data_IF_936579360255
#
_entry.id   IF_936579360255
#
_cell.length_a   1.000
_cell.length_b   1.000
_cell.length_c   1.000
_cell.angle_alpha   90.00
_cell.angle_beta   90.00
_cell.angle_gamma   90.00
#
_symmetry.space_group_name_H-M   'P 1'
#
loop_
_entity.id
_entity.type
_entity.pdbx_description
1 polymer ?
#
# COMPACT_ATOMS: atom_id res chain seq x y z
N UNK A 1 -12.32 -20.14 -0.57
CA UNK A 1 -11.17 -18.82 -0.59
C UNK A 1 -10.24 -19.68 -0.52
N UNK A 2 -9.13 -19.46 -1.59
CA UNK A 2 -7.76 -19.66 -1.54
C UNK A 2 -6.80 -19.13 -0.40
N UNK A 3 -6.12 -19.80 0.39
CA UNK A 3 -5.05 -18.88 1.42
C UNK A 3 -3.91 -17.83 0.74
N UNK A 4 -3.86 -18.49 -0.72
CA UNK A 4 -3.02 -17.57 -1.49
C UNK A 4 -2.74 -16.28 -1.89
N UNK A 5 -3.82 -15.53 -1.47
CA UNK A 5 -3.90 -14.52 -1.34
C UNK A 5 -4.03 -13.14 -0.36
N UNK A 6 -3.60 -14.01 0.49
CA UNK A 6 -3.95 -12.80 2.26
C UNK A 6 -2.12 -12.73 2.12
N UNK A 7 -0.82 -13.13 1.51
CA UNK A 7 0.01 -12.61 1.54
C UNK A 7 0.55 -11.72 0.77
N UNK A 8 -0.40 -11.41 -0.47
CA UNK A 8 -0.44 -10.81 -1.58
C UNK A 8 0.02 -9.33 -1.09
N UNK A 9 1.50 -8.68 -1.77
CA UNK A 9 2.27 -7.59 -1.84
C UNK A 9 1.37 -6.62 -2.94
N UNK A 10 1.27 -5.62 -3.04
CA UNK A 10 0.59 -4.98 -4.19
C UNK A 10 1.86 -4.77 -4.85
N UNK A 11 1.77 -4.48 -6.37
CA UNK A 11 2.75 -4.35 -7.33
C UNK A 11 3.20 -2.51 -7.37
N UNK A 12 3.79 -1.85 -8.02
CA UNK A 12 3.52 -0.26 -8.08
C UNK A 12 2.29 -0.69 -9.38
N UNK A 13 2.76 -0.86 -10.21
CA UNK A 13 2.05 -0.74 -11.50
C UNK A 13 0.14 -1.06 -11.23
N UNK A 14 -0.26 -2.09 -10.22
CA UNK A 14 -1.79 -2.51 -9.24
C UNK A 14 -1.43 -0.76 -8.49
N UNK A 15 -0.66 -0.32 -8.17
CA UNK A 15 -1.05 1.03 -7.26
C UNK A 15 -1.48 1.92 -8.38
N UNK A 16 -0.53 2.22 -9.14
CA UNK A 16 -0.73 3.40 -10.50
C UNK A 16 -1.81 3.37 -11.43
N UNK A 17 -2.39 1.95 -11.79
CA UNK A 17 -3.79 1.98 -12.12
C UNK A 17 -4.87 2.73 -11.62
N UNK A 18 -4.15 2.35 -10.26
CA UNK A 18 -5.89 3.24 -9.51
C UNK A 18 -6.36 4.71 -9.46
N UNK A 19 -7.57 4.94 -8.89
CA UNK A 19 -7.98 6.12 -8.62
C UNK A 19 -7.72 6.18 -7.43
N UNK A 20 -6.33 7.38 -7.38
CA UNK A 20 -6.06 7.42 -6.20
C UNK A 20 -7.15 7.96 -5.14
N UNK A 21 -7.70 8.38 -4.95
CA UNK A 21 -8.60 8.98 -4.16
C UNK A 21 -9.82 8.31 -3.87
N UNK A 22 -9.50 6.50 -4.16
CA UNK A 22 -10.80 5.68 -4.31
C UNK A 22 -10.32 4.79 -3.45
N UNK A 23 -9.39 4.81 -2.67
CA UNK A 23 -8.91 3.41 -1.47
C UNK A 23 -9.61 3.81 -0.45
N UNK A 24 -9.60 2.39 0.24
CA UNK A 24 -10.42 2.35 1.45
C UNK A 24 -9.62 1.30 2.84
N UNK A 25 -8.86 2.13 3.84
CA UNK A 25 -8.05 1.91 4.94
C UNK A 25 -8.92 0.77 5.94
N UNK A 26 -9.30 -0.51 5.95
CA UNK A 26 -9.97 -0.68 7.04
C UNK A 26 -8.64 -0.56 8.58
N UNK A 27 -10.05 -0.03 9.70
CA UNK A 27 -9.49 0.60 10.73
C UNK A 27 -9.99 -0.22 11.73
N UNK A 28 -11.14 -0.94 11.48
CA UNK A 28 -11.67 -1.89 12.42
C UNK A 28 -12.53 -3.33 11.44
N UNK A 29 -13.27 -4.34 12.18
CA UNK A 29 -13.80 -5.36 11.60
C UNK A 29 -14.98 -4.68 10.58
N UNK A 30 -15.64 -3.99 10.96
CA UNK A 30 -16.59 -3.17 10.26
C UNK A 30 -16.86 -1.38 9.74
N UNK A 31 -15.33 -1.67 10.00
CA UNK A 31 -14.95 -0.02 9.49
C UNK A 31 -14.04 0.53 8.44
N UNK A 32 -14.48 1.16 7.40
CA UNK A 32 -13.40 1.42 6.42
C UNK A 32 -13.42 3.19 6.45
N UNK A 33 -12.68 3.48 6.03
CA UNK A 33 -12.16 5.09 5.82
C UNK A 33 -11.65 5.33 4.49
N UNK A 34 -12.20 5.98 3.91
CA UNK A 34 -11.66 6.39 2.82
C UNK A 34 -10.47 7.19 2.74
N UNK A 35 -9.08 6.83 2.26
CA UNK A 35 -8.23 7.62 1.87
C UNK A 35 -7.58 7.86 0.68
N UNK A 36 -6.94 8.84 0.35
CA UNK A 36 -6.06 9.23 -0.96
C UNK A 36 -4.64 8.29 -0.74
N UNK A 37 -4.40 8.03 -2.10
CA UNK A 37 -3.11 7.28 -2.05
C UNK A 37 -2.10 8.48 -2.93
N UNK A 38 -1.81 9.42 -2.24
CA UNK A 38 -0.77 10.53 -2.62
C UNK A 38 0.40 10.46 -3.14
N UNK A 39 1.44 9.32 -3.71
CA UNK A 39 2.59 9.43 -4.31
C UNK A 39 2.64 7.63 -4.29
N UNK A 40 3.65 7.14 -4.69
CA UNK A 40 4.62 6.19 -4.65
C UNK A 40 5.82 6.47 -4.92
N UNK A 41 6.40 6.09 -4.16
CA UNK A 41 7.74 6.67 -4.02
C UNK A 41 9.01 5.68 -4.47
N UNK A 42 9.75 5.31 -5.65
CA UNK A 42 10.98 4.51 -5.33
C UNK A 42 11.84 4.09 -4.13
N UNK A 43 12.04 3.33 -4.15
CA UNK A 43 13.06 3.24 -2.88
C UNK A 43 14.34 2.09 -3.42
N UNK A 44 15.43 1.88 -2.72
CA UNK A 44 16.74 1.15 -3.17
C UNK A 44 16.42 -0.33 -3.29
N UNK A 45 16.37 -0.86 -4.31
CA UNK A 45 16.06 -2.80 -4.45
C UNK A 45 17.57 -2.99 -3.39
N UNK A 46 16.78 -4.39 -3.05
CA UNK A 46 18.12 -5.53 -2.00
C UNK A 46 18.93 -5.94 -3.42
N UNK A 47 18.44 -6.10 -4.60
CA UNK A 47 19.33 -7.01 -5.66
C UNK A 47 18.42 -6.86 -7.32
N UNK A 48 18.89 -7.00 -7.90
CA UNK A 48 18.20 -7.19 -9.19
C UNK A 48 16.79 -8.17 -9.22
N UNK A 49 16.67 -8.96 -8.27
CA UNK A 49 15.30 -9.65 -8.14
C UNK A 49 14.23 -8.97 -7.18
N UNK A 50 14.59 -8.20 -6.80
CA UNK A 50 13.41 -7.33 -6.25
C UNK A 50 13.42 -6.13 -6.50
N UNK A 51 11.75 -5.44 -6.46
CA UNK A 51 11.25 -4.19 -5.78
C UNK A 51 11.63 -3.79 -4.90
N UNK A 52 11.71 -2.47 -4.65
CA UNK A 52 11.36 -1.37 -3.40
C UNK A 52 10.82 -0.25 -3.80
N UNK A 53 9.67 0.35 -2.69
CA UNK A 53 9.32 1.27 -2.86
C UNK A 53 8.29 1.84 -1.71
N UNK A 54 7.75 3.22 -1.60
CA UNK A 54 6.83 3.39 -0.36
C UNK A 54 5.40 3.64 -1.46
N UNK A 55 4.51 3.71 -0.49
CA UNK A 55 3.17 4.18 -0.59
C UNK A 55 2.97 5.06 0.35
N UNK A 56 1.88 6.47 -0.24
CA UNK A 56 1.89 7.62 1.20
C UNK A 56 0.07 7.73 1.10
N UNK A 57 -0.33 7.11 2.10
CA UNK A 57 -1.95 8.00 2.31
C UNK A 57 -2.40 8.38 2.88
N UNK A 58 -3.45 10.07 2.46
CA UNK A 58 -4.07 10.85 3.40
C UNK A 58 -5.33 10.05 3.84
N UNK A 59 -4.81 10.78 5.47
CA UNK A 59 -5.93 10.70 5.99
C UNK A 59 -6.84 11.04 5.58
N UNK A 60 -8.65 11.01 6.39
CA UNK A 60 -9.49 12.19 6.38
C UNK A 60 -9.40 13.15 7.21
N UNK A 61 -9.24 14.76 7.07
CA UNK A 61 -9.02 15.62 8.34
C UNK A 61 -10.18 15.39 9.78
N UNK A 62 -8.84 15.24 10.54
CA UNK A 62 -8.97 15.02 12.25
C UNK A 62 -8.68 13.62 12.39
N UNK A 63 -8.53 12.54 11.39
CA UNK A 63 -8.30 11.24 11.64
C UNK A 63 -6.48 11.06 11.91
N UNK A 64 -6.45 10.54 12.75
CA UNK A 64 -4.85 10.05 13.66
C UNK A 64 -5.02 8.59 13.51
N UNK A 65 -4.57 8.01 12.86
CA UNK A 65 -3.76 6.53 13.04
C UNK A 65 -2.63 5.84 14.22
N UNK A 66 -2.38 5.21 14.13
CA UNK A 66 -1.13 4.88 14.72
C UNK A 66 -0.39 4.13 14.00
N UNK A 67 1.24 3.38 14.00
CA UNK A 67 1.39 2.40 13.68
C UNK A 67 0.55 1.37 13.92
N UNK A 68 0.50 0.36 12.55
CA UNK A 68 -0.25 -1.14 12.62
C UNK A 68 -0.22 -1.21 11.81
N UNK A 69 -1.10 -2.55 11.17
CA UNK A 69 -1.02 -3.42 10.64
C UNK A 69 -2.25 -3.33 9.78
N UNK A 70 -2.58 -2.50 8.72
CA UNK A 70 -4.24 -2.14 8.31
C UNK A 70 -4.38 -3.32 6.60
N UNK A 71 -5.81 -3.40 6.63
CA UNK A 71 -6.06 -3.97 5.30
C UNK A 71 -6.51 -2.56 4.37
N UNK A 72 -5.39 -2.22 3.14
CA UNK A 72 -6.09 -1.67 2.20
C UNK A 72 -6.99 -2.58 1.06
N UNK A 73 -8.40 -1.45 0.85
CA UNK A 73 -8.82 -2.29 -0.15
C UNK A 73 -8.42 -1.09 -1.49
N UNK A 74 -8.30 -1.58 -2.64
CA UNK A 74 -8.16 -0.73 -3.81
C UNK A 74 -9.20 -0.39 -4.95
N UNK A 75 -10.07 0.18 -5.55
CA UNK A 75 -10.91 0.76 -6.45
C UNK A 75 -11.03 -1.03 -7.23
N UNK A 76 -10.11 -1.04 -7.44
CA UNK A 76 -10.20 -2.80 -8.34
C UNK A 76 -10.82 -3.85 -7.55
N UNK A 77 -11.06 -3.95 -6.41
CA UNK A 77 -11.32 -5.02 -5.67
C UNK A 77 -10.20 -5.42 -4.75
N UNK A 78 -8.90 -5.52 -5.04
CA UNK A 78 -7.91 -5.91 -4.69
C UNK A 78 -7.69 -5.97 -3.18
N UNK A 79 -6.94 -6.27 -2.47
CA UNK A 79 -7.04 -6.14 -0.89
C UNK A 79 -5.15 -6.56 -0.47
N UNK A 80 -4.90 -6.02 0.51
CA UNK A 80 -3.46 -6.03 0.80
C UNK A 80 -3.41 -5.98 2.48
N UNK A 81 -2.89 -6.25 3.12
CA UNK A 81 -2.56 -6.58 4.76
C UNK A 81 -1.08 -5.75 4.91
N UNK A 82 -1.13 -4.41 5.03
CA UNK A 82 0.26 -3.35 4.87
C UNK A 82 0.59 -3.05 6.40
N UNK A 83 2.06 -3.10 6.68
CA UNK A 83 2.22 -2.38 8.00
C UNK A 83 2.48 -0.75 7.35
N UNK A 84 1.49 -0.45 8.08
CA UNK A 84 1.80 1.57 8.17
C UNK A 84 2.16 2.01 9.27
N UNK A 85 2.62 3.43 8.89
CA UNK A 85 3.69 4.19 9.72
C UNK A 85 3.28 5.24 9.50
N UNK A 86 2.92 6.28 10.53
CA UNK A 86 2.89 8.22 10.33
C UNK A 86 4.19 8.33 10.08
N UNK A 87 4.02 9.40 9.37
CA UNK A 87 5.06 10.11 8.63
C UNK A 87 4.81 11.96 8.82
N UNK A 88 5.63 12.39 8.14
CA UNK A 88 5.15 14.01 7.60
C UNK A 88 3.87 14.20 7.81
N UNK A 89 3.15 15.29 8.62
CA UNK A 89 1.62 15.48 7.77
C UNK A 89 1.68 16.10 6.76
N UNK A 90 0.23 16.37 5.56
CA UNK A 90 0.47 17.39 4.52
C UNK A 90 0.15 18.71 5.50
N UNK A 91 0.51 19.66 4.28
CA UNK A 91 0.60 21.40 4.44
C UNK A 91 -0.56 21.34 4.75
N UNK A 92 -1.52 20.70 4.40
CA UNK A 92 -3.39 21.04 4.88
C UNK A 92 -3.87 20.30 6.07
N UNK A 93 -2.74 20.16 6.97
CA UNK A 93 -3.41 19.40 8.09
C UNK A 93 -3.72 18.39 8.36
N UNK A 94 -3.79 17.14 6.77
CA UNK A 94 -4.23 15.78 7.04
C UNK A 94 -2.70 14.90 7.55
N UNK A 95 -3.40 14.11 8.38
CA UNK A 95 -2.20 13.03 8.73
C UNK A 95 -1.79 11.80 7.45
N UNK A 96 -0.53 11.41 7.52
CA UNK A 96 -0.31 10.47 6.49
C UNK A 96 0.49 9.68 7.13
N UNK A 97 0.23 8.49 6.72
CA UNK A 97 0.78 6.72 6.83
C UNK A 97 1.42 6.47 5.69
N UNK A 98 2.61 6.04 5.70
CA UNK A 98 3.64 5.38 4.75
C UNK A 98 3.78 3.69 5.05
N UNK A 99 3.63 2.73 3.95
CA UNK A 99 3.67 1.69 3.75
C UNK A 99 5.02 1.37 2.70
N UNK A 100 5.96 0.95 3.23
CA UNK A 100 7.53 0.42 2.86
C UNK A 100 7.69 -0.86 2.40
N UNK A 101 8.09 -0.77 1.05
CA UNK A 101 7.16 -2.70 0.13
C UNK A 101 8.60 -3.14 0.14
N UNK A 102 8.91 -4.34 0.23
CA UNK A 102 9.85 -5.20 -0.58
C UNK A 102 9.55 -6.43 -1.27
N UNK A 103 9.75 -5.95 -2.48
CA UNK A 103 8.56 -7.81 -3.08
C UNK A 103 10.48 -8.53 -3.83
N UNK A 104 9.60 -9.76 -4.02
CA UNK A 104 10.47 -10.51 -5.74
C UNK A 104 9.88 -10.16 -6.58
N UNK A 105 10.30 -9.77 -7.44
CA UNK A 105 10.10 -9.98 -8.71
C UNK A 105 9.56 -10.82 -9.47
N UNK A 106 8.10 -10.83 -10.11
CA UNK A 106 7.97 -12.09 -10.52
C UNK A 106 9.12 -12.68 -11.76
N UNK A 107 10.07 -13.32 -11.35
CA UNK A 107 10.97 -14.03 -12.44
C UNK A 107 9.75 -14.94 -13.26
N UNK A 108 9.45 -14.75 -14.72
CA UNK A 108 8.64 -15.68 -15.11
C UNK A 108 9.68 -17.21 -14.95
N UNK A 109 8.90 -18.56 -14.66
CA UNK A 109 9.80 -19.84 -15.21
C UNK A 109 9.85 -20.02 -16.26
N UNK A 110 11.15 -20.40 -16.58
CA UNK A 110 11.49 -20.14 -17.94
C UNK A 110 12.47 -19.20 -18.77
N UNK A 111 13.64 -18.65 -18.01
CA UNK A 111 14.93 -18.19 -18.56
C UNK A 111 15.90 -18.75 -18.12
N UNK A 112 16.34 -19.71 -18.39
CA UNK A 112 17.58 -20.28 -18.34
C UNK A 112 18.64 -20.34 -19.24
N UNK A 113 19.39 -19.19 -18.91
CA UNK A 113 20.33 -19.00 -20.28
C UNK A 113 20.91 -20.26 -20.50
#
# INVERSE_FOLDING_TARGET
MSQDNLNAIPTRAELAECNPDSFVLQVAPEQGIRVSLLEVRDGVPMNGHHECYSLMLALPKGVVLPSNLYRLYSPAGEQWVLLFTPVMPKADGRAVLEAVIHRALVVPAGVDA
#
